data_IF_709704733436
#
_entry.id   IF_709704733436
#
_cell.length_a   1.000
_cell.length_b   1.000
_cell.length_c   1.000
_cell.angle_alpha   90.00
_cell.angle_beta   90.00
_cell.angle_gamma   90.00
#
_symmetry.space_group_name_H-M   'P 1'
#
loop_
_entity.id
_entity.type
_entity.pdbx_description
1 polymer ?
#
# COMPACT_ATOMS: atom_id res chain seq x y z
N UNK A 1 -1.92 37.09 -27.28
CA UNK A 1 -3.21 37.64 -26.09
C UNK A 1 -4.67 36.24 -26.99
N UNK A 2 -5.27 36.04 -25.80
CA UNK A 2 -6.31 35.31 -26.29
C UNK A 2 -7.20 36.20 -25.57
N UNK A 3 -8.13 36.00 -26.87
CA UNK A 3 -9.81 36.31 -26.59
C UNK A 3 -10.47 35.69 -26.69
N UNK A 4 -11.59 36.41 -26.00
CA UNK A 4 -13.36 35.81 -25.56
C UNK A 4 -13.92 36.25 -27.27
N UNK A 5 -14.32 34.76 -27.65
CA UNK A 5 -14.94 34.83 -28.80
C UNK A 5 -16.69 33.49 -28.75
N UNK A 6 -17.65 34.45 -29.49
CA UNK A 6 -18.86 33.33 -29.36
C UNK A 6 -18.36 32.12 -29.99
N UNK A 7 -18.87 30.90 -29.77
CA UNK A 7 -18.81 29.57 -30.41
C UNK A 7 -19.58 28.98 -29.82
N UNK A 8 -20.36 28.42 -31.07
CA UNK A 8 -21.81 27.63 -31.14
C UNK A 8 -22.75 28.84 -30.01
N UNK A 9 -23.53 27.76 -29.34
CA UNK A 9 -24.63 28.16 -28.37
C UNK A 9 -23.16 28.94 -27.38
N UNK A 10 -22.19 29.00 -27.05
CA UNK A 10 -21.69 29.56 -25.68
C UNK A 10 -20.67 30.48 -25.97
N UNK A 11 -19.46 30.71 -25.26
CA UNK A 11 -18.65 31.65 -25.14
C UNK A 11 -17.30 30.87 -25.13
N UNK A 12 -16.45 31.06 -25.91
CA UNK A 12 -14.98 30.14 -25.84
C UNK A 12 -13.61 31.45 -25.20
N UNK A 13 -13.50 31.29 -24.13
CA UNK A 13 -12.12 31.72 -23.60
C UNK A 13 -11.10 30.78 -23.77
N UNK A 14 -9.99 32.19 -23.82
CA UNK A 14 -8.57 31.22 -24.21
C UNK A 14 -7.73 32.04 -23.43
N UNK A 15 -7.10 31.23 -22.97
CA UNK A 15 -5.69 31.78 -22.09
C UNK A 15 -4.73 30.97 -22.19
N UNK A 16 -3.21 30.80 -21.39
CA UNK A 16 -2.28 30.08 -21.60
C UNK A 16 -1.81 29.91 -19.80
N UNK A 17 -1.75 28.91 -18.96
CA UNK A 17 -1.07 28.08 -18.49
C UNK A 17 -0.45 27.40 -18.27
N UNK A 18 0.86 26.59 -17.46
CA UNK A 18 1.77 26.07 -17.43
C UNK A 18 2.59 25.67 -18.80
N UNK A 19 2.32 26.71 -19.63
CA UNK A 19 2.83 26.67 -21.14
C UNK A 19 2.55 26.75 -22.21
N UNK A 20 1.20 25.83 -22.06
CA UNK A 20 -0.10 25.53 -22.80
C UNK A 20 -1.40 25.88 -22.64
N UNK A 21 -1.51 25.83 -24.16
CA UNK A 21 -2.96 26.73 -24.29
C UNK A 21 -4.17 26.13 -24.27
N UNK A 22 -5.00 26.88 -23.27
CA UNK A 22 -6.45 26.39 -22.93
C UNK A 22 -7.68 27.40 -23.64
N UNK A 23 -8.51 26.54 -23.77
CA UNK A 23 -9.50 27.30 -25.13
C UNK A 23 -10.74 26.61 -24.44
N UNK A 24 -11.59 26.92 -22.76
CA UNK A 24 -12.60 26.26 -22.51
C UNK A 24 -13.61 26.75 -23.24
N UNK A 25 -14.79 26.30 -23.45
CA UNK A 25 -16.47 27.09 -23.52
C UNK A 25 -17.25 26.68 -22.57
N UNK A 26 -18.06 28.24 -22.01
CA UNK A 26 -19.03 28.11 -21.27
C UNK A 26 -20.25 28.34 -21.90
N UNK A 27 -20.90 27.71 -21.35
CA UNK A 27 -22.29 27.25 -22.45
C UNK A 27 -23.65 29.03 -21.75
N UNK A 28 -22.98 29.74 -21.97
CA UNK A 28 -23.76 31.01 -21.55
C UNK A 28 -24.02 31.50 -23.17
N UNK A 29 -25.33 32.26 -23.30
CA UNK A 29 -25.48 32.88 -24.96
C UNK A 29 -24.56 34.11 -25.17
N UNK A 30 -23.97 34.56 -25.74
CA UNK A 30 -22.98 35.64 -26.32
C UNK A 30 -24.15 36.71 -25.97
N UNK A 31 -24.71 37.27 -25.40
CA UNK A 31 -25.04 38.65 -24.97
C UNK A 31 -24.03 39.42 -24.37
N UNK A 32 -24.37 40.86 -24.87
CA UNK A 32 -23.49 42.26 -23.96
C UNK A 32 -22.75 41.76 -22.40
N UNK A 33 -24.32 41.57 -21.93
CA UNK A 33 -23.71 41.36 -20.37
C UNK A 33 -22.81 39.70 -20.25
N UNK A 34 -23.34 38.75 -21.08
CA UNK A 34 -22.11 37.57 -20.56
C UNK A 34 -20.99 37.52 -21.14
N UNK A 35 -20.79 38.37 -22.08
CA UNK A 35 -19.43 39.17 -23.00
C UNK A 35 -18.62 39.14 -21.73
N UNK A 36 -19.33 40.44 -20.76
CA UNK A 36 -18.66 41.20 -20.02
C UNK A 36 -18.21 40.75 -19.01
N UNK A 37 -19.51 39.26 -18.18
CA UNK A 37 -19.10 38.31 -17.21
C UNK A 37 -17.62 36.84 -18.12
N UNK A 38 -17.40 37.03 -18.65
CA UNK A 38 -16.38 36.25 -19.44
C UNK A 38 -15.15 37.18 -19.65
N UNK A 39 -15.31 38.43 -19.78
CA UNK A 39 -13.97 38.36 -19.76
C UNK A 39 -13.87 39.36 -18.00
N UNK A 40 -14.45 39.19 -16.81
CA UNK A 40 -14.14 39.29 -15.55
C UNK A 40 -13.62 37.80 -15.26
N UNK A 41 -14.07 36.76 -15.68
CA UNK A 41 -13.79 35.31 -15.36
C UNK A 41 -12.40 35.51 -15.96
N UNK A 42 -11.80 35.81 -17.25
CA UNK A 42 -11.01 35.49 -17.43
C UNK A 42 -9.83 36.83 -16.80
N UNK A 43 -10.09 37.52 -16.50
CA UNK A 43 -9.08 38.74 -16.10
C UNK A 43 -8.92 37.92 -14.54
N UNK A 44 -10.07 37.38 -14.30
CA UNK A 44 -9.55 36.65 -12.62
C UNK A 44 -8.87 35.26 -12.39
N UNK A 45 -8.82 34.43 -13.91
CA UNK A 45 -7.96 33.54 -14.37
C UNK A 45 -6.41 33.63 -14.91
N UNK A 46 -6.18 34.67 -15.15
CA UNK A 46 -5.01 35.45 -15.65
C UNK A 46 -4.20 36.04 -14.33
N UNK A 47 -4.94 36.54 -13.56
CA UNK A 47 -4.55 37.20 -12.20
C UNK A 47 -3.68 35.96 -11.06
N UNK A 48 -4.74 34.78 -11.21
CA UNK A 48 -4.51 33.59 -10.33
C UNK A 48 -2.91 33.17 -11.09
N UNK A 49 -3.08 32.79 -12.66
CA UNK A 49 -1.94 32.45 -13.02
C UNK A 49 -0.58 33.35 -12.75
N UNK A 50 -0.93 34.33 -12.99
CA UNK A 50 0.18 35.87 -12.33
C UNK A 50 1.00 35.41 -11.05
N UNK A 51 -0.17 35.03 -9.92
CA UNK A 51 -0.08 35.16 -8.58
C UNK A 51 0.60 33.38 -8.37
N UNK A 52 1.02 32.26 -9.53
CA UNK A 52 1.20 30.81 -9.08
C UNK A 52 0.26 30.57 -8.55
N UNK A 53 -1.33 30.74 -8.38
CA UNK A 53 -1.86 29.89 -7.41
C UNK A 53 -3.07 29.38 -8.33
N UNK A 54 -2.94 29.36 -9.48
CA UNK A 54 -4.16 28.73 -10.42
C UNK A 54 -3.63 27.00 -10.06
N UNK A 55 -4.87 26.54 -9.85
CA UNK A 55 -5.08 25.42 -9.80
C UNK A 55 -5.95 24.82 -10.59
N UNK A 56 -5.69 23.13 -10.95
CA UNK A 56 -6.17 22.17 -11.27
C UNK A 56 -7.96 22.42 -10.86
N UNK A 57 -8.71 22.54 -9.43
CA UNK A 57 -9.79 22.28 -9.22
C UNK A 57 -10.52 24.12 -9.34
N UNK A 58 -9.53 25.09 -9.34
CA UNK A 58 -9.72 26.39 -9.84
C UNK A 58 -10.67 26.21 -10.84
N UNK A 59 -9.53 25.80 -12.41
CA UNK A 59 -9.90 25.24 -13.09
C UNK A 59 -10.77 24.35 -13.34
N UNK A 60 -11.59 23.47 -13.27
CA UNK A 60 -12.73 22.55 -13.16
C UNK A 60 -13.80 23.47 -12.69
N UNK A 61 -13.22 24.07 -11.33
CA UNK A 61 -14.60 24.49 -10.63
C UNK A 61 -15.19 25.77 -11.99
N UNK A 62 -14.30 26.81 -12.59
CA UNK A 62 -14.87 27.95 -14.01
C UNK A 62 -15.45 27.12 -14.61
N UNK A 63 -14.81 25.43 -15.43
CA UNK A 63 -15.38 25.08 -16.27
C UNK A 63 -15.68 23.23 -16.49
N UNK A 64 -16.80 23.34 -15.92
CA UNK A 64 -17.15 21.93 -15.42
C UNK A 64 -17.60 21.27 -16.75
N UNK A 65 -18.20 21.78 -18.12
CA UNK A 65 -18.30 21.21 -19.20
C UNK A 65 -16.32 20.90 -19.42
N UNK A 66 -15.44 21.35 -19.55
CA UNK A 66 -14.88 21.11 -20.51
C UNK A 66 -14.48 20.06 -20.38
N UNK A 67 -13.09 19.52 -21.53
CA UNK A 67 -12.74 17.83 -21.63
C UNK A 67 -11.97 17.27 -20.35
N UNK A 68 -11.32 18.64 -20.14
CA UNK A 68 -10.32 18.32 -18.93
C UNK A 68 -11.02 18.35 -17.89
N UNK A 69 -12.69 19.14 -17.59
CA UNK A 69 -13.41 18.50 -16.15
C UNK A 69 -13.81 17.22 -16.58
N UNK A 70 -14.44 16.92 -17.51
CA UNK A 70 -14.39 15.33 -17.45
C UNK A 70 -13.38 14.05 -17.79
N UNK A 71 -11.95 14.56 -18.49
CA UNK A 71 -11.49 13.92 -18.09
C UNK A 71 -10.30 13.82 -16.82
N UNK A 72 -10.73 14.74 -16.14
CA UNK A 72 -10.24 14.84 -14.71
C UNK A 72 -10.44 13.59 -14.28
N UNK A 73 -9.73 12.56 -13.73
CA UNK A 73 -10.09 11.69 -12.61
C UNK A 73 -10.97 12.56 -11.96
N UNK A 74 -12.07 11.78 -11.69
CA UNK A 74 -13.04 12.14 -10.76
C UNK A 74 -12.22 12.45 -9.26
N UNK A 75 -12.86 12.88 -8.49
CA UNK A 75 -12.27 12.80 -7.19
C UNK A 75 -13.07 11.75 -6.89
N UNK A 76 -12.61 10.67 -7.21
CA UNK A 76 -12.55 9.53 -6.62
C UNK A 76 -12.20 9.39 -5.10
N UNK A 77 -12.64 9.40 -4.05
CA UNK A 77 -12.18 9.36 -3.15
C UNK A 77 -10.79 8.62 -2.82
N UNK A 78 -9.53 8.93 -2.20
CA UNK A 78 -8.33 8.58 -2.50
C UNK A 78 -9.05 6.98 -1.79
N UNK A 79 -8.29 5.89 -2.66
CA UNK A 79 -8.58 4.43 -2.37
C UNK A 79 -8.39 4.17 -1.13
N UNK A 80 -9.04 3.57 0.24
CA UNK A 80 -9.01 3.16 1.30
C UNK A 80 -7.65 2.15 1.48
N UNK A 81 -7.62 2.38 2.44
CA UNK A 81 -6.16 1.91 3.27
C UNK A 81 -6.78 0.27 2.75
N UNK A 82 -7.94 -0.31 2.98
CA UNK A 82 -9.00 -1.69 2.60
C UNK A 82 -8.51 -1.84 1.22
N UNK A 83 -8.88 -1.29 0.40
CA UNK A 83 -8.47 -1.21 -1.22
C UNK A 83 -7.43 -1.22 -1.40
N UNK A 84 -6.48 -0.43 -1.48
CA UNK A 84 -4.52 -0.75 -1.61
C UNK A 84 -4.27 -2.30 -1.10
N UNK A 85 -4.70 -2.51 -0.06
CA UNK A 85 -4.34 -4.06 0.79
C UNK A 85 -4.88 -4.70 -0.23
N UNK A 86 -6.46 -5.07 -0.96
CA UNK A 86 -6.52 -6.17 -1.36
C UNK A 86 -5.68 -5.98 -2.66
N UNK A 87 -5.94 -4.73 -3.35
CA UNK A 87 -4.63 -4.78 -4.90
C UNK A 87 -3.15 -5.80 -4.29
N UNK A 88 -3.27 -4.99 -3.25
CA UNK A 88 -1.59 -5.37 -2.84
C UNK A 88 -1.27 -6.94 -2.89
N UNK A 89 -2.45 -8.05 -2.51
CA UNK A 89 -2.70 -8.92 -1.79
C UNK A 89 -3.16 -9.69 -3.13
N UNK A 90 -3.31 -9.32 -4.61
CA UNK A 90 -3.63 -9.71 -5.74
C UNK A 90 -2.23 -9.98 -6.27
N UNK A 91 -1.39 -8.95 -6.31
CA UNK A 91 -0.52 -8.70 -7.05
C UNK A 91 0.79 -9.81 -6.11
N UNK A 92 0.75 -9.63 -4.92
CA UNK A 92 1.54 -10.13 -3.86
C UNK A 92 1.54 -12.09 -4.18
N UNK A 93 0.45 -12.87 -5.07
CA UNK A 93 0.33 -13.98 -5.18
C UNK A 93 1.60 -14.59 -5.39
N UNK A 94 2.78 -14.12 -5.94
CA UNK A 94 3.94 -15.10 -6.30
C UNK A 94 4.80 -15.73 -5.10
N UNK A 95 4.22 -15.10 -3.56
CA UNK A 95 4.37 -15.27 -2.13
C UNK A 95 4.49 -16.77 -2.12
N UNK A 96 5.09 -17.66 -0.88
CA UNK A 96 4.85 -18.65 -0.66
C UNK A 96 3.61 -18.52 -0.05
N UNK A 97 2.82 -19.83 0.55
CA UNK A 97 1.48 -19.35 0.91
C UNK A 97 1.64 -19.39 2.58
N UNK A 98 3.27 -19.58 3.18
CA UNK A 98 2.75 -19.49 4.79
C UNK A 98 3.27 -17.53 4.77
N UNK A 99 4.20 -17.30 3.68
CA UNK A 99 4.04 -15.92 4.00
C UNK A 99 2.89 -15.55 3.86
N UNK A 100 2.06 -15.37 2.46
CA UNK A 100 1.04 -15.00 2.05
C UNK A 100 -0.17 -14.93 3.81
N UNK A 101 0.05 -16.29 4.25
CA UNK A 101 -1.31 -16.39 5.92
C UNK A 101 -0.67 -14.96 6.80
N UNK A 102 0.64 -15.12 7.02
CA UNK A 102 1.22 -13.88 8.23
C UNK A 102 1.17 -12.63 7.71
N UNK A 103 1.44 -12.03 6.38
CA UNK A 103 0.77 -10.82 5.98
C UNK A 103 -0.36 -10.26 5.75
N UNK A 104 -1.69 -11.59 5.47
CA UNK A 104 -3.11 -10.81 5.89
C UNK A 104 -3.43 -11.40 7.57
N UNK A 105 -2.68 -12.02 8.00
CA UNK A 105 -3.10 -11.69 9.48
C UNK A 105 -2.50 -10.07 10.44
N UNK A 106 -1.26 -10.29 9.74
CA UNK A 106 -1.06 -8.71 9.89
C UNK A 106 -1.72 -7.91 9.05
N UNK A 107 -2.41 -7.89 8.08
CA UNK A 107 -3.31 -6.39 7.42
C UNK A 107 -4.49 -6.33 8.12
N UNK A 108 -5.12 -7.25 8.60
CA UNK A 108 -6.47 -7.81 8.88
C UNK A 108 -6.49 -6.81 10.34
N UNK A 109 -5.39 -6.55 11.28
CA UNK A 109 -4.87 -6.03 12.73
C UNK A 109 -5.26 -4.41 11.80
N UNK A 110 -4.54 -4.29 10.71
CA UNK A 110 -4.50 -2.90 10.35
C UNK A 110 -5.74 -2.91 9.84
N UNK A 111 -6.62 -2.97 8.97
CA UNK A 111 -7.81 -3.18 8.42
C UNK A 111 -8.73 -2.92 9.46
N UNK A 112 -8.94 -3.63 10.65
CA UNK A 112 -9.42 -3.02 12.04
C UNK A 112 -9.17 -2.07 12.34
N UNK A 113 -8.02 -1.04 12.33
CA UNK A 113 -7.62 0.56 12.53
C UNK A 113 -7.67 1.62 11.55
N UNK A 114 -7.31 1.03 10.56
CA UNK A 114 -6.99 2.29 9.62
C UNK A 114 -8.14 1.95 7.78
N UNK A 115 -8.33 0.57 7.92
CA UNK A 115 -8.73 0.18 6.74
C UNK A 115 -9.84 0.65 5.83
N UNK A 116 -10.93 1.88 6.67
CA UNK A 116 -11.71 2.88 5.91
C UNK A 116 -11.05 4.10 5.62
N UNK A 117 -9.83 4.35 6.49
CA UNK A 117 -8.94 5.73 6.17
C UNK A 117 -8.55 5.49 4.69
N UNK A 118 -8.68 6.53 4.19
CA UNK A 118 -7.70 6.96 2.29
C UNK A 118 -6.55 7.30 2.92
N UNK A 119 -6.00 6.46 2.00
CA UNK A 119 -4.73 6.03 2.17
C UNK A 119 -3.91 7.19 2.27
N UNK A 120 -3.87 7.93 1.66
CA UNK A 120 -3.37 9.60 1.47
C UNK A 120 -3.55 10.38 2.89
N UNK A 121 -4.46 10.13 3.58
CA UNK A 121 -4.38 10.72 5.13
C UNK A 121 -3.75 9.78 5.94
N UNK A 122 -2.89 8.61 5.67
CA UNK A 122 -2.62 7.87 7.02
C UNK A 122 -1.28 8.34 7.25
N UNK A 123 -0.79 8.76 8.55
CA UNK A 123 0.25 9.76 9.13
C UNK A 123 0.59 8.73 9.37
N UNK A 124 2.38 8.91 9.71
CA UNK A 124 3.44 8.31 10.40
C UNK A 124 2.98 8.44 11.82
N UNK A 125 2.61 9.30 12.32
CA UNK A 125 2.43 9.54 14.04
C UNK A 125 1.15 8.35 14.40
N UNK A 126 0.28 8.22 13.56
CA UNK A 126 -0.84 7.19 13.72
C UNK A 126 -0.27 5.91 13.56
N UNK A 127 0.10 5.28 12.83
CA UNK A 127 1.06 4.19 12.33
C UNK A 127 1.98 3.87 13.28
N UNK A 128 2.58 4.64 14.21
CA UNK A 128 3.72 4.52 15.23
C UNK A 128 3.25 4.30 16.49
N UNK A 129 1.90 4.94 16.89
CA UNK A 129 1.02 4.72 18.28
C UNK A 129 0.46 3.73 17.56
N UNK A 130 -0.32 2.70 17.06
CA UNK A 130 -1.06 1.77 17.15
C UNK A 130 0.22 0.51 17.22
N UNK A 131 1.11 1.04 16.08
CA UNK A 131 2.38 -0.15 16.14
C UNK A 131 2.92 -0.50 17.91
N UNK A 132 2.74 0.59 19.00
CA UNK A 132 3.27 0.11 20.36
C UNK A 132 2.21 0.41 21.28
N UNK A 133 0.72 0.32 21.04
CA UNK A 133 -0.63 0.40 21.77
C UNK A 133 -0.63 -1.26 22.35
N UNK A 134 0.27 -2.35 21.19
CA UNK A 134 -0.63 -3.42 21.47
C UNK A 134 0.21 -4.31 22.61
N UNK A 135 1.01 -3.63 23.00
CA UNK A 135 2.15 -4.57 24.01
C UNK A 135 3.09 -5.72 23.44
N UNK A 136 2.83 -5.75 22.34
CA UNK A 136 3.33 -6.50 21.31
C UNK A 136 5.38 -6.73 21.82
N UNK A 137 5.83 -7.97 21.68
CA UNK A 137 7.62 -8.19 21.42
C UNK A 137 7.86 -7.36 20.47
N UNK A 138 9.42 -7.10 20.41
CA UNK A 138 9.84 -6.66 18.77
C UNK A 138 9.89 -7.36 18.03
N UNK A 139 9.64 -8.51 18.15
CA UNK A 139 10.16 -9.34 16.95
C UNK A 139 8.21 -9.47 15.97
N UNK A 140 7.24 -9.29 16.74
CA UNK A 140 5.85 -9.46 16.47
C UNK A 140 5.30 -7.97 15.97
N UNK A 141 6.08 -6.77 16.77
CA UNK A 141 6.01 -5.40 15.88
C UNK A 141 6.49 -4.76 15.37
N UNK A 142 7.57 -5.58 14.57
CA UNK A 142 8.21 -5.43 13.13
C UNK A 142 7.63 -6.10 12.54
N UNK A 143 6.87 -7.66 12.20
CA UNK A 143 6.32 -8.46 11.15
C UNK A 143 5.07 -7.67 11.05
N UNK A 144 4.43 -7.29 12.05
CA UNK A 144 3.13 -6.80 11.84
C UNK A 144 3.04 -5.33 10.77
N UNK A 145 4.89 -4.40 10.84
CA UNK A 145 4.52 -3.35 10.15
C UNK A 145 4.93 -3.71 8.98
N UNK A 146 5.60 -5.17 8.34
CA UNK A 146 6.32 -5.03 7.50
C UNK A 146 5.28 -5.04 6.06
N UNK A 147 3.90 -5.90 6.07
CA UNK A 147 3.20 -5.76 4.61
C UNK A 147 2.38 -3.96 4.68
N UNK A 148 1.93 -3.67 5.92
CA UNK A 148 1.63 -2.36 6.11
C UNK A 148 2.62 -1.85 5.36
N UNK A 149 4.04 -1.37 5.61
CA UNK A 149 4.97 -0.47 4.65
C UNK A 149 4.93 -1.03 3.51
N UNK A 150 4.25 -2.10 2.85
CA UNK A 150 4.69 -3.06 1.48
C UNK A 150 3.29 -2.38 0.71
N UNK A 151 1.95 -2.44 1.28
CA UNK A 151 1.05 -1.76 0.66
C UNK A 151 0.98 0.16 0.35
N UNK A 152 1.65 0.44 1.32
CA UNK A 152 1.81 2.36 1.54
C UNK A 152 3.07 2.24 0.46
N UNK A 153 3.70 1.36 0.07
CA UNK A 153 4.76 1.51 -0.87
C UNK A 153 4.28 1.59 -2.33
N UNK A 154 3.71 0.48 -2.31
CA UNK A 154 2.58 0.01 -3.80
C UNK A 154 2.10 1.57 -4.12
N UNK A 155 1.24 2.39 -2.77
CA UNK A 155 0.52 3.28 -3.13
C UNK A 155 1.01 4.68 -3.46
N UNK A 156 2.31 4.82 -2.69
CA UNK A 156 3.54 5.91 -2.79
C UNK A 156 4.30 5.61 -4.84
N UNK A 157 4.56 4.48 -5.12
CA UNK A 157 5.30 4.23 -6.16
C UNK A 157 3.57 4.27 -8.00
N UNK A 158 2.50 4.29 -6.88
CA UNK A 158 1.55 4.54 -8.04
C UNK A 158 1.23 6.03 -8.09
N UNK A 159 2.01 6.60 -7.17
CA UNK A 159 1.56 8.53 -7.09
C UNK A 159 0.38 8.33 -6.46
N UNK A 160 -0.14 7.46 -5.38
CA UNK A 160 -1.34 7.79 -5.16
C UNK A 160 -0.71 8.89 -4.08
N UNK A 161 -0.15 8.48 -3.11
CA UNK A 161 0.80 9.16 -1.94
C UNK A 161 1.81 9.80 -2.38
N UNK A 162 2.15 10.46 -1.97
CA UNK A 162 3.42 11.73 -2.40
C UNK A 162 4.89 11.51 -1.54
N UNK A 163 4.80 10.02 -0.03
CA UNK A 163 5.22 9.15 0.63
C UNK A 163 5.30 8.45 0.96
N UNK A 164 6.13 7.59 1.52
CA UNK A 164 5.50 6.20 2.49
C UNK A 164 5.57 6.88 3.98
N UNK A 165 4.19 7.07 4.63
CA UNK A 165 4.05 7.24 5.93
C UNK A 165 5.04 6.38 6.73
N UNK A 166 4.74 4.91 6.49
CA UNK A 166 5.61 3.93 7.14
C UNK A 166 7.08 3.57 6.83
N UNK A 167 7.92 3.93 6.20
CA UNK A 167 9.32 4.07 5.40
C UNK A 167 10.08 3.97 6.26
N UNK A 168 10.00 5.49 7.64
CA UNK A 168 10.85 6.27 8.74
C UNK A 168 10.73 5.22 9.69
N UNK A 169 9.62 4.56 9.67
CA UNK A 169 9.64 3.68 11.47
C UNK A 169 10.54 2.93 11.51
N UNK A 170 11.47 3.21 12.69
CA UNK A 170 12.27 1.79 13.23
C UNK A 170 11.98 0.66 13.45
N UNK A 171 12.77 -0.35 13.01
CA UNK A 171 12.30 -1.79 13.57
C UNK A 171 12.81 -2.09 15.01
N UNK A 172 11.77 -2.40 15.83
CA UNK A 172 12.61 -2.64 17.18
C UNK A 172 13.90 -3.50 17.03
N UNK A 173 14.92 -3.53 17.92
CA UNK A 173 16.14 -4.18 18.35
C UNK A 173 15.35 -5.59 18.48
N UNK A 174 15.59 -6.94 17.78
CA UNK A 174 15.42 -8.57 18.48
C UNK A 174 16.27 -8.90 18.78
N UNK A 175 16.60 -9.29 20.06
CA UNK A 175 17.60 -10.07 20.22
C UNK A 175 17.37 -11.92 19.77
N UNK A 176 18.22 -12.40 19.44
CA UNK A 176 18.40 -13.16 18.82
C UNK A 176 18.74 -14.32 20.00
N UNK A 177 18.42 -15.20 20.63
CA UNK A 177 18.93 -16.11 21.37
C UNK A 177 20.03 -17.00 20.58
N UNK A 178 21.11 -17.56 20.89
CA UNK A 178 21.74 -18.59 20.51
C UNK A 178 21.10 -19.84 20.17
N UNK A 179 21.12 -20.75 19.25
CA UNK A 179 20.53 -22.04 19.47
C UNK A 179 21.00 -22.91 21.14
N UNK A 180 19.90 -23.36 21.02
CA UNK A 180 20.54 -24.31 22.87
C UNK A 180 20.41 -25.63 21.78
N UNK A 181 21.15 -26.47 21.48
CA UNK A 181 21.03 -27.47 21.51
C UNK A 181 20.63 -28.45 22.34
N UNK A 182 20.01 -29.55 22.23
CA UNK A 182 20.14 -31.29 23.48
C UNK A 182 21.39 -31.69 23.29
N UNK A 183 21.71 -31.83 24.73
CA UNK A 183 22.85 -32.28 24.42
C UNK A 183 22.73 -34.32 24.08
N UNK A 184 24.06 -35.22 24.15
CA UNK A 184 23.34 -37.04 23.86
C UNK A 184 22.99 -37.13 24.89
N UNK A 185 23.26 -36.91 26.02
CA UNK A 185 22.32 -37.35 27.48
C UNK A 185 20.71 -36.88 27.32
N UNK A 186 20.59 -35.61 27.08
CA UNK A 186 18.99 -35.18 26.81
C UNK A 186 18.03 -35.77 25.56
N UNK A 187 19.25 -36.03 24.60
CA UNK A 187 18.39 -36.81 23.08
C UNK A 187 17.55 -38.03 23.56
N UNK A 188 18.87 -38.82 24.37
CA UNK A 188 18.50 -40.41 24.46
C UNK A 188 17.67 -40.12 25.51
N UNK A 189 17.23 -39.49 26.76
CA UNK A 189 16.20 -38.89 27.55
C UNK A 189 14.74 -39.21 26.80
N UNK A 190 14.97 -37.98 25.87
CA UNK A 190 14.05 -37.33 25.57
C UNK A 190 13.60 -38.62 24.44
N UNK A 191 14.17 -39.15 23.61
CA UNK A 191 13.68 -40.06 22.87
C UNK A 191 13.48 -41.79 23.52
N UNK A 192 13.95 -41.87 24.77
CA UNK A 192 12.96 -43.15 25.97
C UNK A 192 12.11 -42.36 26.44
N UNK A 193 11.50 -41.27 27.00
CA UNK A 193 10.56 -40.86 27.58
C UNK A 193 8.74 -40.57 26.21
N UNK A 194 9.46 -40.78 24.96
CA UNK A 194 8.84 -40.77 23.79
C UNK A 194 7.90 -41.88 23.35
N UNK A 195 8.83 -43.14 23.77
CA UNK A 195 8.64 -44.73 23.45
C UNK A 195 7.18 -44.82 23.93
N UNK A 196 6.50 -43.97 25.05
CA UNK A 196 5.43 -44.27 25.32
C UNK A 196 3.83 -43.64 24.60
N UNK A 197 4.22 -42.89 23.30
CA UNK A 197 3.57 -42.56 22.81
C UNK A 197 3.34 -43.49 21.32
N UNK A 198 4.16 -43.61 20.30
CA UNK A 198 4.71 -44.38 19.42
C UNK A 198 6.14 -44.65 18.77
N UNK A 199 6.42 -45.95 18.22
CA UNK A 199 7.34 -46.18 17.57
C UNK A 199 8.02 -44.69 16.39
N UNK A 200 7.18 -44.97 15.64
CA UNK A 200 7.18 -44.52 14.82
C UNK A 200 7.68 -42.38 14.71
N UNK A 201 7.12 -42.13 15.93
CA UNK A 201 7.08 -41.01 16.27
C UNK A 201 9.06 -41.14 16.97
N UNK A 202 9.33 -41.77 18.11
CA UNK A 202 10.71 -42.21 18.22
C UNK A 202 11.48 -41.84 16.85
N UNK A 203 11.09 -42.57 15.56
CA UNK A 203 12.02 -42.64 14.41
C UNK A 203 12.59 -41.85 13.78
N UNK A 204 10.92 -41.44 14.00
CA UNK A 204 10.84 -39.91 13.08
C UNK A 204 11.84 -37.93 13.82
N UNK A 205 11.77 -38.75 15.10
CA UNK A 205 12.62 -37.64 16.21
C UNK A 205 13.96 -38.11 16.08
N UNK A 206 14.60 -38.88 16.31
CA UNK A 206 15.72 -39.55 16.35
C UNK A 206 16.84 -39.06 15.17
N UNK A 207 15.80 -39.93 13.90
CA UNK A 207 16.03 -39.01 12.10
C UNK A 207 16.51 -37.96 12.15
N UNK A 208 15.72 -36.75 13.27
CA UNK A 208 15.40 -35.65 12.08
C UNK A 208 16.77 -34.40 13.11
N UNK A 209 17.05 -35.38 14.54
CA UNK A 209 17.91 -34.51 15.43
C UNK A 209 19.26 -35.44 15.21
N UNK A 210 19.66 -35.80 14.57
CA UNK A 210 20.86 -36.54 13.82
C UNK A 210 21.28 -36.27 12.41
N UNK A 211 20.04 -36.27 11.90
CA UNK A 211 20.36 -35.36 10.51
C UNK A 211 20.15 -33.97 10.15
N UNK A 212 19.51 -33.39 11.14
CA UNK A 212 19.11 -31.79 11.13
C UNK A 212 18.44 -31.33 10.39
N UNK A 213 17.64 -32.10 9.45
CA UNK A 213 16.90 -31.86 8.48
C UNK A 213 15.42 -31.19 9.61
N UNK A 214 14.99 -29.77 8.76
CA UNK A 214 13.96 -29.10 9.05
C UNK A 214 12.44 -30.00 9.05
N UNK A 215 11.50 -29.93 9.85
CA UNK A 215 10.51 -30.74 9.54
C UNK A 215 9.48 -31.10 8.60
N UNK A 216 9.78 -29.60 7.92
CA UNK A 216 8.65 -29.84 6.57
C UNK A 216 9.93 -30.80 5.68
N UNK A 217 10.75 -31.19 5.83
CA UNK A 217 11.70 -31.50 5.11
C UNK A 217 11.85 -32.99 5.36
N UNK A 218 12.18 -33.64 6.88
CA UNK A 218 11.18 -34.40 7.49
C UNK A 218 10.33 -35.37 7.08
N UNK A 219 9.37 -34.56 7.03
CA UNK A 219 7.78 -34.95 6.71
C UNK A 219 7.83 -35.42 4.72
N UNK A 220 8.78 -34.55 4.60
CA UNK A 220 8.38 -35.26 2.93
C UNK A 220 9.19 -36.03 2.38
N UNK A 221 10.03 -36.71 2.92
CA UNK A 221 11.21 -37.27 2.73
C UNK A 221 10.81 -38.55 2.05
N UNK A 222 11.27 -39.36 1.02
CA UNK A 222 10.54 -40.47 0.37
C UNK A 222 11.80 -41.20 0.44
N UNK A 223 11.51 -42.74 0.75
CA UNK A 223 12.46 -43.96 0.06
C UNK A 223 13.70 -43.46 -0.72
N UNK A 224 12.81 -43.43 -2.24
CA UNK A 224 13.66 -42.94 -3.31
C UNK A 224 14.55 -42.06 -3.21
N UNK A 225 14.58 -41.03 -2.31
CA UNK A 225 15.61 -39.69 -2.36
C UNK A 225 17.01 -39.88 -1.34
N UNK A 226 16.45 -41.67 -0.62
CA UNK A 226 17.61 -42.21 -0.06
C UNK A 226 19.10 -43.28 -0.98
N UNK A 227 20.05 -42.72 -0.89
CA UNK A 227 20.96 -43.09 -1.54
C UNK A 227 21.82 -44.35 -0.84
N UNK A 228 21.20 -45.64 -1.12
CA UNK A 228 21.98 -46.77 -0.70
C UNK A 228 23.70 -47.28 -0.97
N UNK A 229 24.08 -46.28 -1.66
CA UNK A 229 25.24 -46.31 -2.18
C UNK A 229 26.45 -46.39 -1.83
N UNK A 230 26.26 -45.45 -0.88
CA UNK A 230 27.34 -44.92 -0.10
C UNK A 230 27.82 -45.06 0.95
#
# INVERSE_FOLDING_TARGET
>A
MGGIKPHGKGLQITFYWNGERYRPTIKIPPTASNIRYAERLKAEIERAIALGTYTLEQYTSHFPTSRIARSSPEKLQPDTFRTVSQKWLAVSSHLSNGTLIKYRQALEFWLGKIGETPIDQIKYSTIAALANSQGWGPKNRNNILIPLRQVLEMAYLDGTIQSNPAGRIRNAKVQKEPPDPLTPDEVDFVLTRMQKYDVQIVNIFEFAIFTGLRPSETISLRWGEVDFKR
#
